data_IF_737351875473
#
_entry.id   IF_737351875473
#
_cell.length_a   1.000
_cell.length_b   1.000
_cell.length_c   1.000
_cell.angle_alpha   90.00
_cell.angle_beta   90.00
_cell.angle_gamma   90.00
#
_symmetry.space_group_name_H-M   'P 1'
#
loop_
_entity.id
_entity.type
_entity.pdbx_description
1 polymer ?
#
# COMPACT_ATOMS: atom_id res chain seq x y z
N UNK A 1 22.56 44.47 -16.13
CA UNK A 1 21.80 44.50 -15.22
C UNK A 1 20.57 43.22 -15.09
N UNK A 2 21.03 42.16 -14.07
CA UNK A 2 20.08 40.68 -14.27
C UNK A 2 18.27 41.33 -13.76
N UNK A 3 17.60 40.89 -14.80
CA UNK A 3 16.30 40.81 -13.99
C UNK A 3 15.79 39.27 -13.68
N UNK A 4 15.37 39.44 -12.51
CA UNK A 4 14.84 38.04 -11.77
C UNK A 4 13.76 37.71 -12.24
N UNK A 5 13.36 36.40 -12.76
CA UNK A 5 12.21 35.63 -12.94
C UNK A 5 11.68 35.10 -11.91
N UNK A 6 10.51 35.90 -11.19
CA UNK A 6 9.62 35.88 -10.23
C UNK A 6 8.61 34.64 -10.43
N UNK A 7 9.33 33.28 -10.76
CA UNK A 7 8.63 32.36 -10.45
C UNK A 7 7.65 32.65 -9.46
N UNK A 8 6.80 33.15 -9.30
CA UNK A 8 5.91 32.89 -8.24
C UNK A 8 4.74 31.68 -7.77
N UNK A 9 5.61 30.88 -6.71
CA UNK A 9 4.83 29.78 -6.51
C UNK A 9 3.77 29.76 -6.22
N UNK A 10 2.69 29.68 -7.12
CA UNK A 10 1.37 28.84 -7.11
C UNK A 10 1.47 27.89 -6.16
N UNK A 11 1.56 28.33 -4.86
CA UNK A 11 1.63 27.18 -4.27
C UNK A 11 0.37 26.00 -4.93
N UNK A 12 0.77 24.56 -4.95
CA UNK A 12 -0.02 23.30 -5.38
C UNK A 12 -0.72 23.04 -4.08
N UNK A 13 -1.84 24.22 -2.97
CA UNK A 13 -2.76 23.63 -2.57
C UNK A 13 -3.80 23.47 -3.09
N UNK A 14 -4.09 22.15 -4.09
CA UNK A 14 -5.16 21.60 -4.35
C UNK A 14 -5.60 20.90 -3.07
N UNK A 15 -6.02 21.53 -2.07
CA UNK A 15 -6.97 20.99 -1.42
C UNK A 15 -7.64 20.17 -1.84
N UNK A 16 -7.87 18.65 -1.88
CA UNK A 16 -8.73 17.63 -2.40
C UNK A 16 -9.76 18.16 -1.50
N UNK A 17 -10.74 18.83 -1.81
CA UNK A 17 -12.30 19.08 -1.36
C UNK A 17 -12.27 16.86 -1.77
N UNK A 18 -12.40 16.14 -1.14
CA UNK A 18 -12.94 15.03 -1.45
C UNK A 18 -14.22 15.10 -1.62
N UNK A 19 -14.09 14.98 -2.98
CA UNK A 19 -15.52 15.08 -4.11
C UNK A 19 -15.20 13.62 -4.73
N UNK A 20 -16.43 13.12 -3.90
CA UNK A 20 -17.02 11.69 -4.39
C UNK A 20 -16.44 11.20 -5.95
N UNK A 21 -15.41 11.35 -6.44
CA UNK A 21 -15.19 10.43 -7.72
C UNK A 21 -16.25 9.54 -7.87
N UNK A 22 -16.52 9.45 -9.06
CA UNK A 22 -17.65 8.21 -9.21
C UNK A 22 -16.78 7.05 -9.32
N UNK A 23 -17.05 6.15 -8.51
CA UNK A 23 -16.62 4.64 -8.53
C UNK A 23 -16.34 3.83 -9.71
N UNK A 24 -14.81 3.37 -10.23
CA UNK A 24 -14.22 3.30 -11.25
C UNK A 24 -14.80 1.88 -11.46
N UNK A 25 -16.26 1.64 -11.89
CA UNK A 25 -16.67 0.14 -11.58
C UNK A 25 -15.95 -0.54 -12.76
N UNK A 26 -15.74 -0.55 -13.48
CA UNK A 26 -14.63 -1.98 -14.72
C UNK A 26 -13.50 -2.42 -13.91
N UNK A 27 -12.38 -1.12 -13.36
CA UNK A 27 -11.78 -1.61 -11.75
C UNK A 27 -12.12 -2.08 -10.95
N UNK A 28 -13.22 -1.57 -10.47
CA UNK A 28 -13.70 -3.06 -8.90
C UNK A 28 -14.46 -4.05 -9.44
N UNK A 29 -14.89 -4.43 -10.73
CA UNK A 29 -15.16 -5.70 -11.24
C UNK A 29 -13.96 -5.95 -11.49
N UNK A 30 -12.92 -5.60 -11.98
CA UNK A 30 -11.75 -6.93 -11.98
C UNK A 30 -10.74 -6.99 -10.78
N UNK A 31 -10.74 -5.57 -10.07
CA UNK A 31 -10.65 -5.88 -8.50
C UNK A 31 -10.64 -7.06 -7.93
N UNK A 32 -12.39 -7.03 -7.95
CA UNK A 32 -12.98 -8.38 -7.34
C UNK A 32 -13.04 -9.84 -7.79
N UNK A 33 -13.02 -10.02 -8.87
CA UNK A 33 -12.29 -11.07 -9.97
C UNK A 33 -10.89 -11.56 -9.59
N UNK A 34 -9.75 -10.30 -9.38
CA UNK A 34 -8.71 -10.85 -8.88
C UNK A 34 -8.49 -11.44 -7.91
N UNK A 35 -9.50 -10.88 -6.66
CA UNK A 35 -9.25 -11.49 -5.38
C UNK A 35 -9.83 -12.55 -4.92
N UNK A 36 -10.76 -13.08 -5.86
CA UNK A 36 -11.31 -14.22 -5.51
C UNK A 36 -10.55 -15.46 -6.19
N UNK A 37 -9.82 -15.08 -7.48
CA UNK A 37 -8.58 -16.02 -7.97
C UNK A 37 -7.81 -16.69 -6.68
N UNK A 38 -7.23 -18.31 -7.58
CA UNK A 38 -6.35 -18.87 -6.83
C UNK A 38 -5.29 -18.60 -7.38
N UNK A 39 -4.46 -17.80 -8.35
CA UNK A 39 -3.17 -17.28 -8.10
C UNK A 39 -3.22 -16.44 -7.31
N UNK A 40 -4.42 -15.18 -6.87
CA UNK A 40 -4.01 -14.58 -5.94
C UNK A 40 -3.73 -15.11 -4.40
N UNK A 41 -4.85 -15.60 -4.54
CA UNK A 41 -4.87 -16.07 -2.71
C UNK A 41 -3.67 -17.42 -2.48
N UNK A 42 -2.90 -17.91 -3.29
CA UNK A 42 -1.66 -18.28 -3.45
C UNK A 42 -0.63 -17.06 -3.15
N UNK A 43 -0.57 -16.00 -4.11
CA UNK A 43 0.57 -14.85 -3.54
C UNK A 43 0.36 -14.66 -2.39
N UNK A 44 -0.96 -14.00 -2.12
CA UNK A 44 -1.67 -13.43 -0.52
C UNK A 44 -0.98 -14.75 0.64
N UNK A 45 -1.38 -15.83 0.37
CA UNK A 45 -0.82 -16.46 1.42
C UNK A 45 0.94 -17.19 1.16
N UNK A 46 1.11 -16.74 0.30
CA UNK A 46 2.69 -16.95 0.47
C UNK A 46 3.63 -15.45 1.15
N UNK A 47 2.90 -13.90 0.46
CA UNK A 47 3.18 -12.93 0.91
C UNK A 47 2.86 -12.60 2.23
N UNK A 48 1.75 -13.39 3.61
CA UNK A 48 1.57 -13.32 4.55
C UNK A 48 2.45 -13.97 5.09
N UNK A 49 2.91 -15.25 4.30
CA UNK A 49 3.76 -16.08 5.33
C UNK A 49 5.34 -15.77 5.54
N UNK A 50 5.82 -14.51 4.73
CA UNK A 50 7.12 -14.05 4.67
C UNK A 50 6.85 -12.64 5.88
N UNK A 51 5.60 -11.71 5.13
CA UNK A 51 5.09 -10.98 6.26
C UNK A 51 5.29 -11.42 7.95
N UNK A 52 4.54 -12.54 8.05
CA UNK A 52 5.24 -12.89 9.32
C UNK A 52 6.51 -13.70 9.84
N UNK A 53 7.81 -13.45 9.24
CA UNK A 53 8.87 -13.71 8.81
C UNK A 53 9.66 -12.59 9.64
N UNK A 54 9.21 -11.39 8.75
CA UNK A 54 9.79 -10.26 8.35
C UNK A 54 9.61 -9.43 10.09
N UNK A 55 10.72 -8.24 10.10
CA UNK A 55 10.26 -7.67 11.23
C UNK A 55 11.26 -6.35 11.11
N UNK A 56 10.67 -5.54 10.45
CA UNK A 56 11.28 -3.96 10.27
C UNK A 56 10.74 -3.23 11.33
N UNK A 57 11.51 -2.22 11.75
CA UNK A 57 11.11 -0.99 12.49
C UNK A 57 10.89 0.26 11.37
N UNK A 58 11.54 0.21 9.97
CA UNK A 58 10.45 0.64 8.99
C UNK A 58 9.29 0.80 8.53
N UNK A 59 9.15 2.11 8.17
CA UNK A 59 7.87 3.08 7.41
C UNK A 59 7.59 2.59 5.88
N UNK A 60 6.82 2.98 5.37
CA UNK A 60 6.86 2.53 4.18
C UNK A 60 7.36 2.84 2.91
N UNK A 61 7.76 4.89 3.05
CA UNK A 61 8.62 4.92 2.13
C UNK A 61 10.23 4.74 2.62
N UNK A 62 10.33 3.88 3.38
CA UNK A 62 11.82 3.33 4.17
C UNK A 62 11.81 1.64 3.21
N UNK A 63 10.57 1.32 2.69
CA UNK A 63 10.57 -0.52 2.11
C UNK A 63 10.29 -0.64 0.79
N UNK A 64 9.76 0.63 0.67
CA UNK A 64 8.47 -0.06 -0.94
C UNK A 64 9.24 -0.06 -2.00
N UNK A 65 10.71 0.40 -2.12
CA UNK A 65 11.36 0.06 -3.49
C UNK A 65 12.15 -1.17 -2.71
N UNK A 66 12.45 -2.23 -4.13
CA UNK A 66 12.91 -3.15 -3.74
C UNK A 66 14.36 -2.67 -3.20
N UNK A 67 15.27 -2.24 -3.88
CA UNK A 67 16.68 -2.00 -3.31
C UNK A 67 16.96 -1.49 -2.01
N UNK A 68 15.82 -1.04 -1.57
CA UNK A 68 15.41 -0.38 -0.48
C UNK A 68 14.94 -1.57 0.88
N UNK A 69 14.74 -2.05 0.30
CA UNK A 69 13.93 -3.22 1.18
C UNK A 69 15.00 -4.61 0.94
N UNK A 70 15.81 -4.92 0.26
CA UNK A 70 16.67 -5.96 0.22
C UNK A 70 18.13 -4.78 1.39
N UNK A 71 18.07 -4.09 1.07
CA UNK A 71 19.09 -3.35 1.97
C UNK A 71 18.53 -3.69 3.16
N UNK A 72 17.48 -2.97 3.73
CA UNK A 72 17.18 -2.68 5.08
C UNK A 72 16.80 -4.60 5.32
N UNK A 73 16.05 -5.67 4.82
CA UNK A 73 16.46 -6.85 5.02
C UNK A 73 18.04 -7.27 5.19
N UNK A 74 18.48 -6.58 4.77
CA UNK A 74 20.02 -7.13 4.98
C UNK A 74 20.60 -6.72 6.40
N UNK A 75 20.37 -5.62 6.46
CA UNK A 75 20.70 -4.70 7.72
C UNK A 75 20.02 -5.34 9.09
N UNK A 76 19.02 -5.72 9.07
CA UNK A 76 17.70 -6.35 10.21
C UNK A 76 17.34 -7.87 9.59
N UNK A 77 18.21 -8.15 10.13
CA UNK A 77 17.99 -9.86 9.32
C UNK A 77 17.98 -10.59 10.56
N UNK A 78 18.74 -10.09 11.35
CA UNK A 78 18.81 -10.58 13.06
C UNK A 78 17.41 -10.20 13.62
N UNK A 79 17.02 -9.86 12.91
CA UNK A 79 15.71 -9.59 13.76
C UNK A 79 14.30 -10.40 13.27
N UNK A 80 14.67 -10.87 12.28
CA UNK A 80 13.65 -11.76 11.71
C UNK A 80 13.85 -13.28 12.02
N UNK A 81 12.68 -13.75 11.41
CA UNK A 81 12.85 -15.53 11.91
C UNK A 81 13.49 -16.58 10.64
N UNK A 82 13.93 -15.57 9.88
CA UNK A 82 15.04 -16.36 8.65
C UNK A 82 16.18 -16.57 9.35
N UNK A 83 17.01 -18.25 8.63
CA UNK A 83 18.17 -18.37 9.07
C UNK A 83 19.13 -16.88 9.02
N UNK A 84 19.24 -16.85 7.71
CA UNK A 84 20.11 -15.63 6.89
C UNK A 84 19.31 -15.08 6.40
N UNK A 85 20.22 -14.29 5.63
CA UNK A 85 20.15 -13.48 4.58
C UNK A 85 19.50 -13.97 3.62
N UNK A 86 19.96 -15.22 2.91
CA UNK A 86 19.94 -15.83 1.33
C UNK A 86 18.78 -16.32 1.36
N UNK A 87 18.45 -17.42 2.44
CA UNK A 87 17.15 -18.01 2.83
C UNK A 87 16.53 -16.65 2.83
N UNK A 88 16.26 -15.70 3.50
CA UNK A 88 15.10 -14.59 3.39
C UNK A 88 15.14 -13.92 1.69
N UNK A 89 16.61 -13.54 0.82
CA UNK A 89 16.59 -13.44 -0.57
C UNK A 89 15.56 -14.44 -1.24
N UNK A 90 16.00 -15.74 -0.93
CA UNK A 90 15.23 -16.79 -1.82
C UNK A 90 14.07 -16.71 -1.67
N UNK A 91 13.51 -16.96 -0.44
CA UNK A 91 11.95 -16.74 -0.20
C UNK A 91 11.53 -15.56 -1.08
N UNK A 92 12.03 -14.22 -0.59
CA UNK A 92 11.68 -13.13 -1.74
C UNK A 92 11.95 -13.32 -3.21
N UNK A 93 12.28 -13.63 -3.73
CA UNK A 93 12.25 -14.47 -5.39
C UNK A 93 10.71 -15.14 -5.65
N UNK A 94 10.94 -16.04 -4.71
CA UNK A 94 9.64 -17.54 -4.70
C UNK A 94 8.91 -16.26 -5.06
N UNK A 95 8.67 -15.39 -4.17
CA UNK A 95 7.16 -14.19 -3.97
C UNK A 95 7.31 -13.43 -5.20
N UNK A 96 8.43 -13.11 -5.96
CA UNK A 96 8.54 -12.44 -7.13
C UNK A 96 7.72 -13.27 -8.31
N UNK A 97 8.25 -14.26 -8.35
CA UNK A 97 7.73 -15.32 -9.48
C UNK A 97 6.18 -15.56 -9.06
N UNK A 98 5.39 -15.61 -7.69
CA UNK A 98 4.20 -15.99 -7.50
C UNK A 98 3.80 -14.61 -8.01
N UNK A 99 4.28 -13.64 -7.79
CA UNK A 99 3.69 -12.50 -8.12
C UNK A 99 3.61 -12.41 -9.30
N UNK A 100 4.57 -12.89 -10.01
CA UNK A 100 4.19 -12.58 -12.06
C UNK A 100 3.54 -13.28 -12.74
N UNK A 101 2.97 -14.94 -11.98
CA UNK A 101 2.03 -15.68 -12.40
C UNK A 101 0.69 -14.85 -11.87
N UNK A 102 0.48 -14.40 -10.59
CA UNK A 102 -0.91 -13.72 -10.44
C UNK A 102 -0.98 -12.50 -11.44
N UNK A 103 0.19 -11.92 -11.49
CA UNK A 103 -0.18 -10.76 -12.70
C UNK A 103 -0.77 -11.29 -14.15
N UNK A 104 -0.04 -12.07 -14.82
CA UNK A 104 -0.37 -12.68 -16.31
C UNK A 104 -1.53 -13.17 -16.00
N UNK A 105 -2.21 -13.75 -14.83
CA UNK A 105 -3.11 -14.38 -14.84
C UNK A 105 -4.09 -13.70 -14.95
N UNK A 106 -3.97 -12.58 -13.76
CA UNK A 106 -5.26 -11.45 -13.97
C UNK A 106 -5.12 -9.81 -14.07
N UNK A 107 -4.72 -10.69 -15.79
CA UNK A 107 -4.20 -9.37 -16.79
C UNK A 107 -5.29 -8.19 -16.89
N UNK A 108 -6.57 -8.60 -16.51
CA UNK A 108 -7.40 -7.73 -16.87
C UNK A 108 -7.68 -6.55 -16.24
N UNK A 109 -7.15 -7.02 -14.67
CA UNK A 109 -7.21 -5.95 -13.60
C UNK A 109 -6.06 -5.43 -13.75
N UNK A 110 -5.19 -5.52 -14.38
CA UNK A 110 -3.46 -4.75 -14.66
C UNK A 110 -4.24 -3.66 -15.57
N UNK A 111 -4.73 -4.23 -16.71
CA UNK A 111 -5.29 -3.41 -17.94
C UNK A 111 -6.36 -2.25 -17.54
N UNK A 112 -7.06 -2.59 -16.91
CA UNK A 112 -8.23 -1.11 -15.99
C UNK A 112 -7.41 -0.36 -15.08
N UNK A 113 -6.01 -1.03 -14.13
CA UNK A 113 -5.74 -0.46 -13.68
C UNK A 113 -4.85 0.52 -14.22
N UNK A 114 -3.97 -0.03 -15.81
CA UNK A 114 -3.81 1.20 -16.17
C UNK A 114 -4.10 2.20 -16.73
N UNK A 115 -5.22 1.95 -17.05
CA UNK A 115 -6.26 3.11 -17.86
C UNK A 115 -7.34 3.55 -17.03
N UNK A 116 -7.39 3.45 -15.83
CA UNK A 116 -7.75 4.16 -14.43
C UNK A 116 -7.15 5.57 -14.34
N UNK A 117 -7.73 6.37 -13.28
CA UNK A 117 -7.52 7.40 -13.02
C UNK A 117 -6.32 7.26 -11.57
N UNK A 118 -5.32 8.16 -11.24
CA UNK A 118 -4.92 7.87 -10.14
C UNK A 118 -5.65 8.19 -8.93
N UNK A 119 -6.21 7.56 -7.89
CA UNK A 119 -6.97 7.23 -6.95
C UNK A 119 -7.71 6.95 -7.06
N UNK A 120 -8.00 5.71 -8.45
CA UNK A 120 -9.14 4.87 -8.70
C UNK A 120 -9.20 3.53 -7.72
N UNK A 121 -8.07 3.33 -7.80
CA UNK A 121 -8.06 1.88 -6.89
C UNK A 121 -7.44 2.18 -5.47
N UNK A 122 -7.25 3.36 -4.77
CA UNK A 122 -7.08 3.63 -3.95
C UNK A 122 -8.49 3.84 -3.18
N UNK A 123 -9.42 4.27 -3.39
CA UNK A 123 -10.65 4.71 -2.97
C UNK A 123 -11.60 3.15 -3.47
N UNK A 124 -10.95 2.31 -4.12
CA UNK A 124 -11.80 0.89 -4.63
C UNK A 124 -11.47 -0.06 -2.82
N UNK A 125 -9.85 0.38 -2.55
CA UNK A 125 -8.99 -0.69 -1.23
C UNK A 125 -9.31 0.16 -0.12
N UNK A 126 -9.68 1.72 0.08
CA UNK A 126 -9.40 2.48 1.05
C UNK A 126 -10.52 3.20 1.26
N UNK A 127 -11.77 2.89 0.75
CA UNK A 127 -13.00 3.95 0.51
C UNK A 127 -12.80 5.40 1.63
N UNK A 128 -13.04 6.34 1.71
CA UNK A 128 -12.90 7.48 2.76
C UNK A 128 -14.44 7.85 2.58
N UNK A 129 -15.24 7.27 3.95
CA UNK A 129 -16.11 8.17 4.61
C UNK A 129 -15.66 8.97 5.50
N UNK A 130 -16.27 9.82 5.41
CA UNK A 130 -15.86 10.97 6.74
C UNK A 130 -17.92 10.78 8.01
N UNK A 131 -16.86 10.26 9.40
CA UNK A 131 -17.94 9.44 10.28
C UNK A 131 -19.20 10.54 10.22
N UNK A 132 -20.33 10.64 10.72
CA UNK A 132 -21.47 11.39 10.42
C UNK A 132 -21.19 12.53 12.52
N UNK A 133 -21.02 11.64 13.56
CA UNK A 133 -20.93 11.75 14.78
C UNK A 133 -19.49 12.05 14.97
N UNK A 134 -18.64 12.62 15.84
CA UNK A 134 -16.84 12.60 15.78
C UNK A 134 -16.71 12.94 17.18
N UNK A 135 -17.17 12.34 18.38
CA UNK A 135 -16.50 12.42 19.68
C UNK A 135 -15.09 11.95 19.83
N UNK A 136 -14.63 10.81 18.85
CA UNK A 136 -12.76 10.00 18.52
C UNK A 136 -12.77 10.18 17.38
N UNK A 137 -11.87 11.27 16.67
CA UNK A 137 -11.29 11.68 15.61
C UNK A 137 -10.26 10.41 15.19
N UNK A 138 -10.50 9.38 16.42
CA UNK A 138 -9.74 8.46 15.88
C UNK A 138 -9.98 7.63 14.38
N UNK A 139 -11.04 7.74 14.07
CA UNK A 139 -11.57 7.19 12.49
C UNK A 139 -11.16 7.69 11.59
N UNK A 140 -11.43 9.53 11.84
CA UNK A 140 -11.18 9.98 11.02
C UNK A 140 -9.41 9.71 10.56
N UNK A 141 -8.54 10.11 11.38
CA UNK A 141 -7.21 9.94 11.47
C UNK A 141 -6.84 8.57 11.03
N UNK A 142 -7.54 7.48 11.07
CA UNK A 142 -7.19 5.83 10.37
C UNK A 142 -7.63 6.01 9.32
N UNK A 143 -8.86 6.32 8.67
CA UNK A 143 -9.18 6.38 7.25
C UNK A 143 -7.98 7.53 6.72
N UNK A 144 -7.88 8.38 6.82
CA UNK A 144 -6.83 9.16 6.02
C UNK A 144 -5.49 8.48 5.97
N UNK A 145 -4.96 7.87 6.99
CA UNK A 145 -3.74 7.28 6.53
C UNK A 145 -3.88 6.18 5.85
N UNK A 146 -5.09 5.31 5.52
CA UNK A 146 -5.25 4.23 4.78
C UNK A 146 -5.29 4.41 3.41
N UNK A 147 -6.28 5.86 3.37
CA UNK A 147 -6.01 6.61 2.28
C UNK A 147 -5.20 6.90 1.32
N UNK A 148 -4.16 7.33 2.09
CA UNK A 148 -2.67 7.82 1.43
C UNK A 148 -1.94 6.46 1.37
N UNK A 149 -2.08 5.16 2.52
CA UNK A 149 -1.34 4.64 2.08
C UNK A 149 -1.68 3.64 0.34
N UNK A 150 -3.39 3.87 0.43
CA UNK A 150 -3.53 3.30 -0.43
C UNK A 150 -2.88 3.64 -1.91
N UNK A 151 -2.89 5.07 -2.01
CA UNK A 151 -2.78 5.61 -3.23
C UNK A 151 -1.23 5.56 -3.12
N UNK A 152 -0.62 5.85 -2.34
CA UNK A 152 0.64 5.47 -2.91
C UNK A 152 1.58 3.86 -2.70
N UNK A 153 0.49 2.83 -2.59
CA UNK A 153 0.13 1.48 -3.49
C UNK A 153 -0.12 1.13 -4.88
N UNK A 154 -1.16 2.32 -5.30
CA UNK A 154 -1.56 2.29 -6.35
C UNK A 154 -0.88 2.76 -7.52
N UNK A 155 -0.20 4.28 -6.77
CA UNK A 155 1.01 4.61 -7.37
C UNK A 155 2.35 3.89 -8.11
N UNK A 156 2.59 3.14 -7.47
CA UNK A 156 3.80 1.86 -7.39
C UNK A 156 3.52 0.86 -8.56
N UNK A 157 2.44 0.48 -8.42
CA UNK A 157 1.86 -0.90 -9.17
C UNK A 157 0.97 -0.39 -10.33
N UNK A 158 0.92 1.12 -10.68
CA UNK A 158 1.06 1.65 -12.37
C UNK A 158 2.26 2.46 -12.67
N UNK A 159 3.24 2.84 -12.10
CA UNK A 159 4.46 2.91 -12.77
C UNK A 159 5.56 2.37 -12.69
N UNK A 160 5.66 1.29 -11.25
CA UNK A 160 7.04 0.91 -10.90
C UNK A 160 7.48 -0.46 -10.35
N UNK A 161 6.74 -0.89 -11.36
CA UNK A 161 6.60 -2.81 -11.93
C UNK A 161 7.72 -3.66 -10.86
N UNK A 162 9.00 -3.19 -10.61
CA UNK A 162 10.02 -3.70 -10.21
C UNK A 162 9.70 -3.63 -8.72
N UNK A 163 9.59 -3.15 -8.23
CA UNK A 163 9.07 -2.42 -6.34
C UNK A 163 7.51 -2.46 -6.19
N UNK A 164 6.68 -3.66 -6.59
CA UNK A 164 5.07 -3.60 -6.30
C UNK A 164 5.23 -4.97 -5.91
N UNK A 165 5.95 -5.81 -5.38
CA UNK A 165 6.34 -6.72 -4.13
C UNK A 165 6.78 -6.48 -2.92
N UNK A 166 7.85 -5.80 -2.83
CA UNK A 166 8.18 -4.70 -1.47
C UNK A 166 7.08 -3.76 -1.52
N UNK A 167 6.51 -3.40 -2.72
CA UNK A 167 5.73 -2.56 -2.27
C UNK A 167 4.23 -2.90 -1.42
N UNK A 168 4.04 -3.93 -2.14
CA UNK A 168 2.45 -4.90 -1.37
C UNK A 168 3.19 -5.27 0.78
N UNK A 169 4.24 -6.10 0.87
CA UNK A 169 5.24 -6.04 1.53
C UNK A 169 4.96 -5.28 2.98
N UNK A 170 5.18 -3.73 2.46
CA UNK A 170 5.36 -2.11 3.15
C UNK A 170 3.80 -2.10 3.31
N UNK A 171 3.06 -1.69 2.20
CA UNK A 171 1.57 -1.96 2.81
C UNK A 171 0.88 -2.54 3.65
N UNK A 172 0.82 -4.19 3.16
CA UNK A 172 0.45 -4.92 4.03
C UNK A 172 0.62 -4.88 5.82
N UNK A 173 1.82 -4.66 5.58
CA UNK A 173 2.46 -4.17 7.63
C UNK A 173 1.69 -2.79 7.92
N UNK A 174 2.01 -1.41 7.18
CA UNK A 174 1.47 -0.63 7.49
C UNK A 174 -0.41 -0.20 7.63
N UNK A 175 -0.46 -1.08 7.01
CA UNK A 175 -2.20 -1.16 6.97
C UNK A 175 -2.26 -1.69 8.91
N UNK A 176 -1.48 -3.26 8.69
CA UNK A 176 -1.71 -4.00 9.70
C UNK A 176 -1.19 -3.05 11.43
N UNK A 177 0.03 -2.37 11.45
CA UNK A 177 0.15 -0.62 12.41
C UNK A 177 -1.11 -0.08 12.66
N UNK A 178 -1.46 0.50 11.68
CA UNK A 178 -2.47 1.94 11.65
C UNK A 178 -4.06 0.98 12.06
N UNK A 179 -3.84 -0.23 11.54
CA UNK A 179 -5.58 -0.91 12.65
C UNK A 179 -5.37 -1.17 14.19
N UNK A 180 -4.13 -1.48 14.31
CA UNK A 180 -3.77 -1.27 15.73
C UNK A 180 -3.71 0.03 16.46
N UNK A 181 -3.00 0.88 16.07
CA UNK A 181 -2.78 2.08 16.34
C UNK A 181 -4.18 2.85 16.41
N UNK A 182 -5.46 2.60 15.18
CA UNK A 182 -6.77 2.78 15.85
C UNK A 182 -7.29 1.96 16.85
N UNK A 183 -7.72 0.96 17.09
CA UNK A 183 -8.16 -0.01 17.85
C UNK A 183 -7.67 0.95 19.35
N UNK A 184 -6.17 1.14 19.55
CA UNK A 184 -5.45 1.37 20.74
C UNK A 184 -6.44 2.91 20.99
N UNK A 185 -6.79 3.45 19.93
CA UNK A 185 -6.89 5.00 20.66
C UNK A 185 -8.38 4.99 20.31
N UNK A 186 -9.40 4.35 19.73
CA UNK A 186 -10.60 3.87 19.92
C UNK A 186 -10.76 3.63 21.45
N UNK A 187 -9.95 2.50 22.23
CA UNK A 187 -10.00 1.86 23.19
C UNK A 187 -9.84 2.85 24.44
N UNK A 188 -8.71 3.97 24.10
CA UNK A 188 -8.66 5.22 24.79
C UNK A 188 -9.67 6.04 25.14
N UNK A 189 -10.63 6.87 24.14
CA UNK A 189 -11.57 7.40 24.21
C UNK A 189 -12.89 6.68 24.45
N UNK A 190 -13.03 5.17 24.50
CA UNK A 190 -13.83 4.77 25.51
C UNK A 190 -13.97 4.95 26.82
N UNK A 191 -12.72 4.92 27.46
CA UNK A 191 -12.26 4.98 28.63
C UNK A 191 -12.19 6.38 29.12
N UNK A 192 -13.07 7.43 28.42
CA UNK A 192 -13.24 8.65 29.19
C UNK A 192 -14.90 8.83 29.21
#
# INVERSE_FOLDING_TARGET
MKKCILIAFVLIFNFVTAQEKPLNEDLKKEYDLMLVSDSYKDFEKAAENYVNKIYFLKTFNEICYESLFLKVLKEEIKLTSFKDYEEAEKEYFILKEKYSVMKELNSGFYLALKDSNLWDLANIIAPFSMPETDSCHCEITYNKSLSILAFQYENVLKNKEKSVVSTWIAYSKEKLINKKAYEMCKRGCELR
#
